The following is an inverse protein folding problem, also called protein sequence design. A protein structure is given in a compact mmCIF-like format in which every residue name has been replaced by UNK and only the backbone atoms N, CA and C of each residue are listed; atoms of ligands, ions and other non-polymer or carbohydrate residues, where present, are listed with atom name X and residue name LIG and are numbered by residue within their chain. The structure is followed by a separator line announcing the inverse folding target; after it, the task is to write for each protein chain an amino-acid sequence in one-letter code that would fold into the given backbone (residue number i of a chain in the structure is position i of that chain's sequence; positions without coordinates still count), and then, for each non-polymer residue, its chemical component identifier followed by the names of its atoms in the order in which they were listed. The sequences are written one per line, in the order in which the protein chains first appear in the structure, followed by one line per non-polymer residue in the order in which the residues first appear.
data_IF_426111707740
#
_entry.id   IF_426111707740
#
_cell.length_a   1.000
_cell.length_b   1.000
_cell.length_c   1.000
_cell.angle_alpha   90.00
_cell.angle_beta   90.00
_cell.angle_gamma   90.00
#
_symmetry.space_group_name_H-M   'P 1'
#
loop_
_entity.id
_entity.type
_entity.pdbx_description
1 polymer ?
#
# COMPACT_ATOMS: atom_id res chain seq x y z
N UNK A 1 41.05 -14.48 24.22
CA UNK A 1 39.24 -14.54 24.56
C UNK A 1 39.19 -13.71 23.78
N UNK A 2 38.23 -13.47 22.46
CA UNK A 2 37.06 -14.50 22.38
C UNK A 2 35.54 -13.42 22.09
N UNK A 3 35.95 -12.97 20.75
CA UNK A 3 34.53 -12.32 20.11
C UNK A 3 33.35 -11.81 21.19
N UNK A 4 33.43 -10.52 21.04
CA UNK A 4 32.53 -9.04 21.23
C UNK A 4 31.18 -9.55 20.26
N UNK A 5 30.03 -9.80 20.07
CA UNK A 5 29.08 -8.98 20.19
C UNK A 5 28.81 -8.60 18.24
N UNK A 6 29.10 -8.94 17.20
CA UNK A 6 28.75 -9.01 15.54
C UNK A 6 27.84 -9.31 14.90
N UNK A 7 26.96 -10.58 15.86
CA UNK A 7 26.10 -11.17 14.75
C UNK A 7 24.64 -11.00 15.12
N UNK A 8 24.59 -9.39 15.39
CA UNK A 8 22.77 -9.04 15.37
C UNK A 8 22.40 -8.45 14.32
N UNK A 9 22.42 -9.19 13.27
CA UNK A 9 21.25 -9.27 11.92
C UNK A 9 21.04 -10.43 11.59
N UNK A 10 19.43 -10.92 11.35
CA UNK A 10 19.21 -12.05 11.25
C UNK A 10 18.68 -12.94 12.01
N UNK A 11 17.46 -13.03 12.71
CA UNK A 11 16.60 -13.68 12.87
C UNK A 11 15.55 -13.39 11.88
N UNK A 12 15.06 -13.36 10.76
CA UNK A 12 13.57 -12.70 10.04
C UNK A 12 12.92 -13.07 11.62
N UNK A 13 11.77 -12.60 11.59
CA UNK A 13 10.70 -12.57 12.42
C UNK A 13 10.43 -14.10 11.95
N UNK A 14 10.49 -14.86 12.63
CA UNK A 14 10.28 -16.24 12.26
C UNK A 14 8.22 -16.65 11.90
N UNK A 15 8.68 -17.00 11.08
CA UNK A 15 7.47 -17.30 10.16
C UNK A 15 6.18 -18.02 11.76
N UNK A 16 6.85 -18.75 12.38
CA UNK A 16 5.68 -19.21 12.83
C UNK A 16 5.37 -18.08 14.55
N UNK A 17 6.11 -17.14 14.64
CA UNK A 17 6.18 -15.70 15.45
C UNK A 17 5.00 -15.23 15.08
N UNK A 18 5.33 -14.57 13.43
CA UNK A 18 4.51 -13.91 12.80
C UNK A 18 3.01 -14.36 12.68
N UNK A 19 2.85 -15.80 12.21
CA UNK A 19 1.52 -16.30 12.08
C UNK A 19 0.84 -16.71 13.25
N UNK A 20 1.76 -16.98 14.23
CA UNK A 20 0.61 -16.70 15.92
C UNK A 20 0.45 -15.28 16.54
N UNK A 21 1.45 -14.32 15.84
CA UNK A 21 0.98 -13.03 16.52
C UNK A 21 -0.51 -12.99 15.38
N UNK A 22 -0.61 -13.07 13.92
CA UNK A 22 -2.17 -12.80 13.56
C UNK A 22 -2.69 -13.85 13.97
N UNK A 23 -2.83 -15.07 14.04
CA UNK A 23 -4.02 -15.85 14.92
C UNK A 23 -4.41 -15.49 15.66
N UNK A 24 -3.41 -15.12 16.85
CA UNK A 24 -4.11 -14.38 18.47
C UNK A 24 -4.65 -13.17 17.95
N UNK A 25 -4.79 -12.55 17.20
CA UNK A 25 -5.45 -10.96 16.88
C UNK A 25 -6.61 -11.43 15.87
N UNK A 26 -6.65 -11.73 15.18
CA UNK A 26 -7.53 -12.32 14.09
C UNK A 26 -8.16 -13.71 14.40
N UNK A 27 -8.07 -14.10 15.91
CA UNK A 27 -8.60 -15.74 15.97
C UNK A 27 -9.91 -15.64 15.35
N UNK A 28 -10.38 -17.43 15.37
CA UNK A 28 -11.01 -18.21 14.96
C UNK A 28 -11.61 -17.82 13.45
N UNK A 29 -11.30 -16.89 12.28
CA UNK A 29 -12.15 -16.43 11.27
C UNK A 29 -10.86 -17.34 10.53
N UNK A 30 -9.72 -17.50 10.96
CA UNK A 30 -8.60 -18.48 9.93
C UNK A 30 -8.75 -19.75 10.48
N UNK A 31 -10.21 -20.27 10.18
CA UNK A 31 -10.65 -22.05 9.85
C UNK A 31 -10.67 -22.26 8.45
N UNK A 32 -9.36 -23.02 8.24
CA UNK A 32 -9.58 -23.97 7.03
C UNK A 32 -8.95 -23.14 5.90
N UNK A 33 -7.71 -23.10 5.59
CA UNK A 33 -6.86 -22.95 4.07
C UNK A 33 -7.92 -24.27 3.28
N UNK A 34 -9.30 -24.32 2.82
CA UNK A 34 -9.48 -24.71 1.19
C UNK A 34 -8.75 -24.21 0.68
N UNK A 35 -7.34 -25.01 0.03
CA UNK A 35 -7.21 -24.65 -1.27
C UNK A 35 -7.86 -24.43 -2.62
N UNK A 36 -8.76 -23.34 -2.71
CA UNK A 36 -9.89 -23.24 -3.62
C UNK A 36 -8.68 -22.60 -5.09
N UNK A 37 -8.94 -23.71 -6.26
CA UNK A 37 -8.40 -23.77 -7.54
C UNK A 37 -8.80 -22.10 -8.14
N UNK A 38 -7.93 -21.17 -7.38
CA UNK A 38 -7.99 -19.95 -7.65
C UNK A 38 -7.53 -19.48 -9.76
N UNK A 39 -8.31 -19.12 -10.08
CA UNK A 39 -8.13 -18.59 -12.05
C UNK A 39 -6.78 -17.84 -11.50
N UNK A 40 -5.77 -18.05 -12.41
CA UNK A 40 -4.78 -17.56 -12.53
C UNK A 40 -4.98 -15.74 -13.31
N UNK A 41 -4.64 -15.08 -12.05
CA UNK A 41 -5.61 -13.68 -12.49
C UNK A 41 -4.53 -12.97 -13.44
N UNK A 42 -5.40 -11.86 -14.26
CA UNK A 42 -4.91 -10.93 -15.57
C UNK A 42 -3.93 -10.14 -14.92
N UNK A 43 -2.68 -10.58 -15.79
CA UNK A 43 -1.62 -9.47 -15.43
C UNK A 43 -2.20 -7.98 -15.96
N UNK A 44 -2.13 -6.91 -15.02
CA UNK A 44 -2.39 -5.51 -14.97
C UNK A 44 -1.24 -4.73 -14.35
N UNK A 45 -1.05 -3.66 -15.18
CA UNK A 45 -0.14 -2.68 -14.95
C UNK A 45 -0.03 -2.05 -13.26
N UNK A 46 -1.33 -1.55 -13.96
CA UNK A 46 -1.92 -0.85 -12.40
C UNK A 46 -1.85 -1.47 -11.05
N UNK A 47 -1.84 -3.14 -10.90
CA UNK A 47 -1.90 -3.46 -9.85
C UNK A 47 -0.58 -4.40 -9.47
N UNK A 48 -0.07 -5.01 -8.42
CA UNK A 48 1.22 -5.71 -7.91
C UNK A 48 0.17 -7.10 -8.27
N UNK A 49 0.05 -7.66 -9.04
CA UNK A 49 -0.76 -9.09 -9.40
C UNK A 49 0.30 -9.77 -8.87
N UNK A 50 1.55 -9.81 -8.72
CA UNK A 50 2.84 -11.14 -7.53
C UNK A 50 1.70 -10.98 -6.56
N UNK A 51 1.54 -9.93 -5.92
CA UNK A 51 1.74 -9.77 -4.29
C UNK A 51 0.04 -10.16 -4.21
N UNK A 52 -0.67 -9.32 -4.90
CA UNK A 52 -2.22 -9.25 -4.63
C UNK A 52 -2.77 -11.32 -5.16
N UNK A 53 -1.93 -12.04 -6.05
CA UNK A 53 -2.16 -13.33 -6.37
C UNK A 53 -1.32 -14.31 -4.66
N UNK A 54 -0.54 -13.74 -4.22
CA UNK A 54 0.14 -14.27 -3.22
C UNK A 54 -0.56 -14.33 -1.73
N UNK A 55 -1.47 -13.18 -1.88
CA UNK A 55 -2.15 -12.58 -0.68
C UNK A 55 -3.80 -13.67 -0.65
N UNK A 56 -4.13 -13.32 -1.99
CA UNK A 56 -5.26 -14.47 -1.82
C UNK A 56 -5.29 -15.70 -1.89
N UNK A 57 -4.16 -16.41 -2.54
CA UNK A 57 -3.80 -17.61 -2.10
C UNK A 57 -3.69 -18.24 -0.69
N UNK A 58 -3.47 -16.67 -0.16
CA UNK A 58 -3.08 -17.27 1.33
C UNK A 58 -3.89 -16.62 2.23
N UNK A 59 -4.97 -16.03 2.06
CA UNK A 59 -5.96 -15.38 2.84
C UNK A 59 -7.31 -15.47 2.69
N UNK A 60 -7.21 -15.90 1.37
CA UNK A 60 -8.47 -15.73 0.19
C UNK A 60 -8.90 -14.72 -0.10
N UNK A 61 -9.75 -14.43 -1.10
CA UNK A 61 -10.10 -13.10 -1.96
C UNK A 61 -10.95 -12.97 -1.20
N UNK A 62 -11.95 -12.35 0.17
CA UNK A 62 -12.73 -12.19 1.07
C UNK A 62 -11.69 -11.14 1.79
N UNK A 63 -10.73 -11.84 2.08
CA UNK A 63 -10.00 -11.27 3.05
C UNK A 63 -9.40 -10.02 2.31
N UNK A 64 -8.90 -9.85 1.21
CA UNK A 64 -8.78 -9.05 0.39
C UNK A 64 -9.50 -7.84 0.20
N UNK A 65 -10.64 -8.36 -0.34
CA UNK A 65 -11.83 -7.06 -0.51
C UNK A 65 -12.05 -6.53 0.86
N UNK A 66 -12.02 -6.85 2.02
CA UNK A 66 -12.15 -6.40 3.04
C UNK A 66 -11.19 -5.16 3.45
N UNK A 67 -9.38 -6.29 3.56
CA UNK A 67 -8.62 -5.19 3.46
C UNK A 67 -8.76 -3.94 2.79
N UNK A 68 -9.25 -3.78 1.60
CA UNK A 68 -9.50 -2.99 -0.04
C UNK A 68 -10.79 -1.76 1.08
N UNK A 69 -11.40 -2.44 1.42
CA UNK A 69 -12.48 -1.51 2.35
C UNK A 69 -11.81 -1.25 2.87
N UNK A 70 -11.40 -1.09 3.94
CA UNK A 70 -10.68 -0.64 5.27
C UNK A 70 -9.51 0.87 5.08
N UNK A 71 -8.44 -0.03 3.60
CA UNK A 71 -7.84 1.04 2.57
C UNK A 71 -9.12 2.47 2.33
N UNK A 72 -9.69 2.44 2.07
CA UNK A 72 -10.82 3.19 1.39
C UNK A 72 -11.37 3.79 2.54
N UNK A 73 -11.62 3.37 3.62
CA UNK A 73 -12.49 4.38 5.05
C UNK A 73 -10.88 5.05 5.34
N UNK A 74 -9.64 4.90 4.84
CA UNK A 74 -8.47 5.80 5.54
C UNK A 74 -8.28 6.46 4.66
N UNK A 75 -8.28 5.89 3.40
CA UNK A 75 -7.64 7.01 2.22
C UNK A 75 -8.15 8.14 1.94
N UNK A 76 -9.05 8.36 2.51
CA UNK A 76 -9.81 9.90 2.11
C UNK A 76 -9.31 10.96 3.09
N UNK A 77 -8.79 10.37 4.42
CA UNK A 77 -8.23 11.38 5.05
C UNK A 77 -6.87 11.64 5.17
N UNK A 78 -6.17 10.79 4.50
CA UNK A 78 -4.58 11.00 3.96
C UNK A 78 -4.55 11.90 2.12
N UNK A 79 -5.62 11.74 1.54
CA UNK A 79 -5.90 12.78 0.53
C UNK A 79 -6.31 14.09 1.20
N UNK A 80 -6.91 14.22 2.27
CA UNK A 80 -7.36 15.50 3.12
C UNK A 80 -5.95 16.50 3.37
N UNK A 81 -5.17 15.08 4.37
CA UNK A 81 -3.45 16.04 4.65
C UNK A 81 -2.80 16.07 3.62
N UNK A 82 -2.89 15.33 2.82
CA UNK A 82 -1.91 16.02 1.44
C UNK A 82 -2.25 17.10 1.00
N UNK A 83 -3.77 17.08 0.09
CA UNK A 83 -4.20 18.40 -0.45
C UNK A 83 -4.19 19.86 0.56
N UNK A 84 -3.95 19.38 1.87
CA UNK A 84 -3.83 20.47 2.92
C UNK A 84 -2.42 21.13 3.23
N UNK A 85 -1.80 19.94 3.00
CA UNK A 85 -0.17 19.82 2.98
C UNK A 85 0.69 20.99 1.76
N UNK A 86 0.06 20.18 1.18
CA UNK A 86 0.06 21.36 -0.53
C UNK A 86 -0.35 22.16 -0.49
N UNK A 87 -1.49 22.86 0.04
CA UNK A 87 -1.86 24.14 -0.33
C UNK A 87 -1.18 24.85 0.80
N UNK A 88 -0.51 24.46 2.00
CA UNK A 88 0.68 25.39 2.98
C UNK A 88 1.89 25.06 2.48
N UNK A 89 2.32 24.68 1.52
CA UNK A 89 3.25 24.40 0.68
C UNK A 89 2.95 25.51 -0.59
N UNK A 90 2.33 25.95 -0.94
CA UNK A 90 2.17 27.02 -2.32
C UNK A 90 2.29 28.07 -1.45
N UNK A 91 1.89 28.37 -0.34
CA UNK A 91 1.98 29.85 0.65
C UNK A 91 3.69 29.93 1.04
N UNK A 92 4.24 28.59 1.61
CA UNK A 92 5.48 28.66 2.02
C UNK A 92 6.41 27.38 1.24
N UNK A 93 7.22 27.71 0.85
CA UNK A 93 8.02 26.74 -0.17
C UNK A 93 9.07 25.67 1.22
N UNK A 94 9.18 26.43 2.12
CA UNK A 94 9.68 25.62 3.90
C UNK A 94 9.07 24.09 4.28
N UNK A 95 7.70 24.18 3.77
CA UNK A 95 6.57 23.31 4.14
C UNK A 95 6.48 22.54 3.39
N UNK A 96 7.55 22.39 2.36
CA UNK A 96 7.24 21.00 1.78
C UNK A 96 7.94 19.93 2.67
N UNK A 97 8.31 19.42 3.08
CA UNK A 97 8.34 18.26 3.96
C UNK A 97 7.28 17.92 4.44
N UNK A 98 5.96 18.68 4.74
CA UNK A 98 4.85 18.12 4.76
C UNK A 98 4.03 17.46 3.89
N UNK A 99 4.30 17.98 2.54
CA UNK A 99 4.45 17.12 1.17
C UNK A 99 4.73 15.88 1.42
N UNK A 100 5.67 15.71 1.25
CA UNK A 100 6.86 14.77 1.63
C UNK A 100 6.58 13.40 2.40
N UNK A 101 5.78 13.74 3.56
CA UNK A 101 5.47 12.91 4.41
C UNK A 101 4.00 12.62 4.33
N UNK A 102 2.97 13.16 3.94
CA UNK A 102 1.67 13.05 3.69
C UNK A 102 1.92 12.13 2.43
N UNK A 103 2.92 12.03 1.32
CA UNK A 103 3.03 11.68 0.56
C UNK A 103 3.53 9.86 0.54
N UNK A 104 4.55 9.97 1.75
CA UNK A 104 4.95 8.65 2.23
C UNK A 104 4.11 7.96 3.09
N UNK A 105 3.06 8.45 3.53
CA UNK A 105 1.91 7.43 4.42
C UNK A 105 1.02 6.60 3.14
N UNK A 106 0.46 7.97 1.90
CA UNK A 106 -0.31 7.53 0.87
C UNK A 106 0.48 6.26 0.17
N UNK A 107 1.54 6.54 0.19
CA UNK A 107 2.91 5.28 -0.99
C UNK A 107 2.61 4.40 0.01
N UNK A 108 3.02 4.16 1.38
CA UNK A 108 2.60 3.04 2.40
C UNK A 108 1.45 2.11 2.06
N UNK A 109 -0.18 2.73 2.52
CA UNK A 109 -1.14 2.61 1.77
C UNK A 109 -1.53 2.05 1.00
N UNK A 110 -0.92 2.81 -0.21
CA UNK A 110 -1.12 1.84 -1.51
C UNK A 110 -0.51 0.74 -2.01
N UNK A 111 0.70 0.39 -1.53
CA UNK A 111 1.70 -0.80 -1.30
C UNK A 111 0.60 -1.75 -0.69
N UNK A 112 0.15 -1.53 0.60
CA UNK A 112 -0.35 -2.90 0.89
C UNK A 112 -1.41 -3.36 0.64
N UNK A 113 -2.52 -2.48 -0.44
CA UNK A 113 -3.45 -2.99 -0.88
C UNK A 113 -3.17 -3.51 -2.39
N UNK A 114 -1.64 -2.91 -2.84
CA UNK A 114 -0.89 -3.66 -4.29
C UNK A 114 -1.63 -2.22 -5.23
N UNK A 115 -2.19 -1.04 -4.82
CA UNK A 115 -2.21 -0.18 -6.32
C UNK A 115 -0.89 0.47 -6.39
N UNK A 116 -0.20 -0.06 -7.54
CA UNK A 116 0.79 0.08 -7.67
C UNK A 116 1.03 0.95 -8.82
N UNK A 117 0.46 1.36 -9.72
CA UNK A 117 0.54 2.96 -10.19
C UNK A 117 0.63 4.08 -9.26
N UNK A 118 -0.45 4.29 -8.56
CA UNK A 118 -0.66 5.30 -7.70
C UNK A 118 0.52 5.09 -6.57
N UNK A 119 1.13 3.98 -6.31
CA UNK A 119 2.09 3.90 -5.35
C UNK A 119 3.36 4.60 -5.79
N UNK A 120 3.45 4.18 -7.15
CA UNK A 120 4.95 4.64 -7.99
C UNK A 120 4.85 6.44 -8.00
N UNK A 121 3.37 7.07 -8.17
CA UNK A 121 3.46 8.11 -8.30
C UNK A 121 3.72 8.96 -6.90
N UNK A 122 2.86 8.66 -5.91
CA UNK A 122 3.36 8.67 -4.28
C UNK A 122 4.67 9.02 -4.09
N UNK A 123 5.64 7.66 -4.39
CA UNK A 123 6.97 7.46 -4.72
C UNK A 123 7.80 8.79 -4.95
N UNK A 124 7.29 9.33 -6.48
CA UNK A 124 7.89 10.50 -7.25
C UNK A 124 7.76 11.59 -6.12
N UNK A 125 6.09 11.70 -5.62
CA UNK A 125 5.78 13.02 -4.64
C UNK A 125 6.17 12.95 -3.57
N UNK A 126 6.71 12.06 -3.06
CA UNK A 126 8.13 11.48 -1.38
C UNK A 126 9.37 11.96 -1.94
N UNK A 127 9.67 12.28 -3.27
CA UNK A 127 11.02 12.70 -3.35
C UNK A 127 11.57 13.54 -4.07
N UNK A 128 11.75 14.91 -3.45
CA UNK A 128 12.47 16.28 -3.92
C UNK A 128 13.34 16.22 -4.58
N UNK A 129 14.36 14.95 -4.92
CA UNK A 129 15.48 15.12 -5.59
C UNK A 129 14.99 14.25 -6.79
N UNK A 130 13.66 14.29 -7.06
CA UNK A 130 12.72 13.78 -8.88
C UNK A 130 13.32 14.84 -9.24
N UNK A 131 13.74 14.69 -10.90
CA UNK A 131 13.85 15.66 -11.54
C UNK A 131 12.71 16.51 -11.74
N UNK A 132 12.77 17.77 -11.91
CA UNK A 132 11.44 18.89 -12.19
C UNK A 132 10.17 18.78 -11.21
N UNK A 133 10.75 18.11 -9.78
CA UNK A 133 9.71 17.80 -8.50
C UNK A 133 9.21 19.11 -8.45
N UNK A 134 9.06 20.15 -8.50
CA UNK A 134 8.35 21.58 -8.02
C UNK A 134 7.49 21.76 -9.48
N UNK A 135 7.73 21.15 -10.37
CA UNK A 135 7.18 21.95 -11.89
C UNK A 135 5.65 20.58 -11.69
N UNK A 136 6.03 18.88 -11.27
CA UNK A 136 5.18 17.83 -11.55
C UNK A 136 4.54 17.45 -9.90
N UNK A 137 4.77 18.37 -9.04
CA UNK A 137 4.41 18.04 -7.47
C UNK A 137 2.81 18.19 -7.46
N UNK A 138 2.13 19.63 -8.29
CA UNK A 138 0.76 19.68 -8.36
C UNK A 138 0.54 18.59 -9.23
N UNK A 139 0.71 18.09 -10.31
CA UNK A 139 0.11 16.88 -11.16
C UNK A 139 -0.22 15.90 -10.21
N UNK A 140 1.40 14.98 -9.67
CA UNK A 140 1.11 14.09 -8.38
C UNK A 140 0.00 14.22 -7.55
N UNK A 141 -0.06 15.52 -7.03
CA UNK A 141 -1.11 15.73 -5.75
C UNK A 141 -2.63 15.15 -6.38
N UNK A 142 -2.85 16.11 -7.45
CA UNK A 142 -4.18 16.00 -7.99
C UNK A 142 -4.56 14.62 -8.70
N UNK A 143 -3.27 13.95 -9.33
CA UNK A 143 -3.71 12.34 -9.74
C UNK A 143 -3.86 11.23 -8.38
N UNK A 144 -3.22 11.66 -7.33
CA UNK A 144 -3.53 10.59 -6.28
C UNK A 144 -5.20 11.14 -5.41
N UNK A 145 -5.17 12.61 -5.73
CA UNK A 145 -6.83 13.03 -5.01
C UNK A 145 -7.95 11.95 -5.19
N UNK A 146 -7.52 12.00 -7.28
CA UNK A 146 -8.90 11.91 -8.15
C UNK A 146 -8.57 10.52 -8.76
N UNK A 147 -8.23 9.88 -8.88
CA UNK A 147 -7.93 8.58 -9.43
C UNK A 147 -7.65 7.29 -8.35
N UNK A 148 -7.53 7.29 -7.13
CA UNK A 148 -7.80 6.38 -6.18
C UNK A 148 -8.72 5.31 -6.41
N UNK A 149 -10.36 6.20 -6.09
CA UNK A 149 -11.70 5.44 -6.15
C UNK A 149 -11.88 4.49 -7.15
N UNK A 150 -11.09 5.32 -8.72
CA UNK A 150 -10.97 4.32 -9.75
C UNK A 150 -10.24 3.69 -9.58
N UNK A 151 -9.25 3.27 -9.50
CA UNK A 151 -8.21 2.30 -9.17
C UNK A 151 -9.11 1.03 -7.95
N UNK A 152 -8.97 1.45 -7.05
CA UNK A 152 -9.93 0.57 -6.28
C UNK A 152 -11.06 -0.19 -6.79
N UNK A 153 -11.86 0.42 -7.25
CA UNK A 153 -13.13 -0.20 -8.60
C UNK A 153 -12.24 -0.91 -9.57
N UNK A 154 -11.37 -0.99 -10.17
CA UNK A 154 -10.40 -1.80 -11.22
C UNK A 154 -10.28 -3.15 -10.14
N UNK A 155 -9.69 -2.61 -9.37
CA UNK A 155 -9.33 -3.67 -8.21
C UNK A 155 -10.24 -4.41 -7.79
N UNK A 156 -11.19 -4.38 -7.37
CA UNK A 156 -12.47 -5.08 -6.76
C UNK A 156 -12.99 -6.15 -7.93
N UNK A 157 -13.39 -5.13 -9.59
CA UNK A 157 -13.38 -6.05 -10.24
C UNK A 157 -12.89 -7.50 -10.54
N UNK A 158 -11.43 -6.68 -10.41
CA UNK A 158 -10.11 -7.86 -10.77
C UNK A 158 -10.25 -9.02 -9.82
N UNK A 159 -10.47 -8.78 -7.96
CA UNK A 159 -10.86 -9.63 -7.37
C UNK A 159 -11.98 -10.69 -7.56
N UNK A 160 -12.78 -10.16 -7.88
CA UNK A 160 -14.12 -10.88 -8.43
C UNK A 160 -13.68 -11.87 -9.89
N UNK A 161 -12.86 -11.20 -10.53
CA UNK A 161 -12.88 -12.79 -11.62
C UNK A 161 -11.66 -13.82 -11.15
N UNK A 162 -11.33 -13.50 -9.45
CA UNK A 162 -10.13 -14.79 -8.46
C UNK A 162 -11.31 -15.73 -8.29
N UNK A 163 -12.32 -15.34 -7.92
CA UNK A 163 -13.32 -16.09 -7.65
C UNK A 163 -13.98 -17.35 -8.27
#
# INVERSE_FOLDING_TARGET
MAQGMDDVIHKPLSLDELNQCLFDYFGEEITQFELTETKQPQVSSDFDTKMLTELVEMLGVNFVQDNLTLFEETMDGYIIELQQAYQAYLQDPELQTNVLSSAHKIKGALASVGLKRLQEIASRAQNAETEQWQDNIANWVNLLATEWQGEVDKLRVWLSECE
#
